data_IF_477948033121
#
_entry.id   IF_477948033121
#
_cell.length_a   1.000
_cell.length_b   1.000
_cell.length_c   1.000
_cell.angle_alpha   90.00
_cell.angle_beta   90.00
_cell.angle_gamma   90.00
#
_symmetry.space_group_name_H-M   'P 1'
#
loop_
_entity.id
_entity.type
_entity.pdbx_description
1 polymer ?
#
# COMPACT_ATOMS: atom_id res chain seq x y z
N UNK A 1 -19.26 48.25 18.85
CA UNK A 1 -18.29 47.44 17.73
C UNK A 1 -18.58 46.37 18.10
N UNK A 2 -18.88 45.36 17.05
CA UNK A 2 -19.50 44.00 16.59
C UNK A 2 -20.15 43.48 15.74
N UNK A 3 -18.49 43.74 14.76
CA UNK A 3 -18.23 42.77 13.36
C UNK A 3 -18.44 41.10 14.28
N UNK A 4 -19.88 40.92 13.83
CA UNK A 4 -19.92 39.40 13.62
C UNK A 4 -19.45 38.64 12.52
N UNK A 5 -18.01 38.63 12.63
CA UNK A 5 -17.49 37.82 11.22
C UNK A 5 -17.90 36.10 11.38
N UNK A 6 -18.80 36.42 10.59
CA UNK A 6 -19.61 35.12 10.06
C UNK A 6 -18.47 34.01 9.46
N UNK A 7 -18.72 32.64 10.08
CA UNK A 7 -17.41 31.87 9.83
C UNK A 7 -17.98 31.56 8.06
N UNK A 8 -16.71 32.40 7.51
CA UNK A 8 -16.69 32.12 5.86
C UNK A 8 -16.77 31.03 5.82
N UNK A 9 -17.93 30.24 4.23
CA UNK A 9 -17.38 29.20 3.84
C UNK A 9 -16.32 28.73 3.70
N UNK A 10 -15.40 29.58 3.18
CA UNK A 10 -13.92 29.43 3.17
C UNK A 10 -13.36 28.83 4.51
N UNK A 11 -13.54 29.58 5.69
CA UNK A 11 -13.18 28.70 7.18
C UNK A 11 -13.63 27.78 7.17
N UNK A 12 -15.08 27.80 6.82
CA UNK A 12 -15.59 26.20 6.76
C UNK A 12 -14.85 25.01 5.84
N UNK A 13 -14.73 25.27 4.90
CA UNK A 13 -13.76 24.51 4.39
C UNK A 13 -12.33 23.85 4.79
N UNK A 14 -11.30 24.88 4.75
CA UNK A 14 -10.40 24.89 5.06
C UNK A 14 -10.45 24.06 6.42
N UNK A 15 -11.49 24.04 7.22
CA UNK A 15 -11.10 23.06 8.38
C UNK A 15 -11.95 22.20 8.47
N UNK A 16 -12.60 21.70 7.10
CA UNK A 16 -12.81 20.28 6.97
C UNK A 16 -11.28 19.63 6.34
N UNK A 17 -11.13 20.00 5.23
CA UNK A 17 -9.75 19.91 4.50
C UNK A 17 -8.92 19.89 6.14
N UNK A 18 -8.38 20.55 6.55
CA UNK A 18 -7.49 20.09 7.92
C UNK A 18 -7.49 19.26 8.99
N UNK A 19 -8.71 18.37 8.60
CA UNK A 19 -9.49 17.35 9.53
C UNK A 19 -8.42 16.06 9.05
N UNK A 20 -7.45 16.10 8.48
CA UNK A 20 -6.54 14.83 8.29
C UNK A 20 -6.57 13.86 7.06
N UNK A 21 -7.83 12.93 8.05
CA UNK A 21 -8.44 11.68 6.88
C UNK A 21 -8.58 12.09 5.88
N UNK A 22 -9.41 13.26 5.34
CA UNK A 22 -10.01 13.55 4.16
C UNK A 22 -8.63 14.15 3.67
N UNK A 23 -7.59 14.74 3.61
CA UNK A 23 -6.57 14.84 2.78
C UNK A 23 -5.34 13.97 2.34
N UNK A 24 -5.54 12.54 3.24
CA UNK A 24 -4.47 11.75 2.93
C UNK A 24 -5.44 10.69 1.69
N UNK A 25 -6.85 10.52 2.22
CA UNK A 25 -7.72 9.97 1.17
C UNK A 25 -7.43 10.66 0.05
N UNK A 26 -7.89 11.52 -0.22
CA UNK A 26 -7.56 12.83 -1.66
C UNK A 26 -6.62 12.68 -2.30
N UNK A 27 -5.52 12.27 -1.61
CA UNK A 27 -4.10 12.28 -2.13
C UNK A 27 -3.65 10.54 -2.60
N UNK A 28 -4.24 9.97 -1.80
CA UNK A 28 -4.42 8.61 -2.55
C UNK A 28 -5.09 8.65 -3.20
N UNK A 29 -6.24 8.80 -3.70
CA UNK A 29 -6.96 8.79 -5.14
C UNK A 29 -6.43 8.92 -5.98
N UNK A 30 -6.35 10.74 -5.45
CA UNK A 30 -5.43 11.38 -7.37
C UNK A 30 -4.05 10.42 -7.59
N UNK A 31 -3.36 10.43 -6.75
CA UNK A 31 -1.91 8.89 -7.09
C UNK A 31 -2.24 7.86 -7.46
N UNK A 32 -3.06 7.52 -6.85
CA UNK A 32 -4.10 5.93 -7.59
C UNK A 32 -4.30 6.00 -9.29
N UNK A 33 -5.29 6.94 -9.74
CA UNK A 33 -5.89 7.50 -10.62
C UNK A 33 -4.30 8.04 -11.71
N UNK A 34 -3.49 8.89 -11.20
CA UNK A 34 -2.27 9.12 -12.00
C UNK A 34 -1.54 7.85 -12.29
N UNK A 35 -0.89 7.03 -11.39
CA UNK A 35 -0.41 6.05 -11.55
C UNK A 35 -0.85 4.81 -12.66
N UNK A 36 -2.33 4.46 -12.49
CA UNK A 36 -3.15 3.64 -13.72
C UNK A 36 -2.70 3.85 -14.79
N UNK A 37 -3.26 5.54 -14.97
CA UNK A 37 -3.09 5.92 -16.33
C UNK A 37 -1.22 5.95 -17.15
N UNK A 38 -0.10 5.66 -16.19
CA UNK A 38 1.02 5.71 -16.48
C UNK A 38 1.13 4.28 -16.84
N UNK A 39 0.90 3.01 -16.00
CA UNK A 39 0.76 1.77 -16.49
C UNK A 39 -0.46 0.85 -17.57
N UNK A 40 -1.56 1.82 -18.01
CA UNK A 40 -2.24 1.91 -18.91
C UNK A 40 -1.41 2.31 -20.45
N UNK A 41 -0.91 3.53 -20.16
CA UNK A 41 -0.12 3.95 -21.52
C UNK A 41 1.25 2.98 -21.74
N UNK A 42 1.79 2.56 -20.62
CA UNK A 42 2.78 1.35 -20.64
C UNK A 42 2.56 0.36 -21.91
N UNK A 43 1.01 -0.16 -21.06
CA UNK A 43 0.68 -1.89 -21.66
C UNK A 43 0.09 -1.35 -22.94
N UNK A 44 -0.91 -0.36 -22.87
CA UNK A 44 -1.30 -0.12 -24.59
C UNK A 44 -0.24 0.26 -25.57
N UNK A 45 1.00 0.98 -25.60
CA UNK A 45 1.55 1.81 -25.79
C UNK A 45 3.10 0.58 -26.36
N UNK A 46 3.09 -0.51 -25.26
CA UNK A 46 4.51 -1.43 -25.68
C UNK A 46 3.91 -2.88 -25.56
N UNK A 47 2.75 -3.64 -24.84
CA UNK A 47 2.57 -4.45 -24.27
C UNK A 47 1.59 -4.91 -25.88
N UNK A 48 0.94 -4.43 -25.82
CA UNK A 48 -0.51 -4.61 -27.07
C UNK A 48 0.54 -4.83 -28.35
N UNK A 49 0.87 -3.92 -28.68
CA UNK A 49 1.80 -3.76 -30.07
C UNK A 49 2.65 -5.11 -29.65
N UNK A 50 3.58 -5.42 -28.76
CA UNK A 50 4.45 -6.67 -29.05
C UNK A 50 3.53 -7.92 -29.12
N UNK A 51 2.30 -8.30 -27.77
CA UNK A 51 1.45 -9.09 -29.00
C UNK A 51 0.54 -9.09 -29.72
N UNK A 52 0.15 -7.94 -30.23
CA UNK A 52 -0.35 -7.85 -31.75
C UNK A 52 0.96 -7.91 -32.45
N UNK A 53 2.35 -8.77 -32.44
CA UNK A 53 3.22 -8.79 -33.11
C UNK A 53 2.97 -10.25 -32.99
N UNK A 54 3.31 -10.75 -32.04
CA UNK A 54 3.42 -12.82 -31.62
C UNK A 54 2.06 -13.55 -32.30
N UNK A 55 0.92 -12.36 -32.30
CA UNK A 55 -0.52 -12.90 -32.63
C UNK A 55 -0.69 -11.90 -33.80
N UNK A 56 -2.19 -12.26 -34.21
CA UNK A 56 -2.71 -11.60 -34.83
C UNK A 56 -3.40 -10.55 -35.11
N UNK A 57 -2.90 -9.10 -35.46
CA UNK A 57 -3.12 -8.15 -35.70
C UNK A 57 -3.46 -7.01 -34.32
N UNK A 58 -4.43 -7.61 -33.34
CA UNK A 58 -4.13 -6.93 -31.80
C UNK A 58 -5.70 -7.96 -31.58
N UNK A 59 -4.57 -8.08 -29.77
CA UNK A 59 -5.86 -8.31 -29.02
C UNK A 59 -7.14 -7.99 -28.75
N UNK A 60 -7.56 -6.88 -29.55
CA UNK A 60 -8.84 -6.47 -28.95
C UNK A 60 -9.63 -6.97 -30.27
N UNK A 61 -8.88 -7.64 -31.41
CA UNK A 61 -9.39 -7.90 -33.00
C UNK A 61 -9.88 -9.19 -32.75
N UNK A 62 -9.88 -9.88 -31.62
CA UNK A 62 -10.64 -11.41 -31.66
C UNK A 62 -12.22 -11.22 -31.32
N UNK A 63 -12.57 -11.68 -32.04
CA UNK A 63 -14.17 -11.22 -32.00
C UNK A 63 -14.73 -12.65 -32.41
N UNK A 64 -15.33 -13.36 -31.79
CA UNK A 64 -16.05 -14.64 -32.18
C UNK A 64 -17.78 -14.50 -32.47
N UNK A 65 -18.44 -14.85 -33.69
CA UNK A 65 -20.00 -14.07 -34.08
C UNK A 65 -20.67 -15.23 -33.37
N UNK A 66 -21.48 -14.78 -32.59
CA UNK A 66 -22.28 -15.37 -31.95
C UNK A 66 -23.43 -15.70 -33.10
N UNK A 67 -23.60 -15.35 -33.86
CA UNK A 67 -25.01 -15.68 -34.47
C UNK A 67 -24.83 -14.48 -36.06
N UNK A 68 -24.92 -14.97 -37.26
CA UNK A 68 -25.06 -14.33 -38.65
C UNK A 68 -23.92 -13.76 -39.13
N UNK A 69 -23.26 -14.26 -40.35
CA UNK A 69 -22.64 -13.79 -40.61
C UNK A 69 -21.96 -12.30 -40.36
N UNK A 70 -21.16 -12.46 -40.21
CA UNK A 70 -20.57 -11.10 -39.41
C UNK A 70 -19.44 -10.54 -40.86
N UNK A 71 -20.04 -9.97 -41.26
CA UNK A 71 -19.61 -8.95 -42.09
C UNK A 71 -20.03 -7.75 -42.53
N UNK A 72 -18.81 -6.36 -42.38
CA UNK A 72 -18.80 -5.23 -41.69
C UNK A 72 -18.58 -4.58 -40.62
N UNK A 73 -17.63 -3.92 -40.47
CA UNK A 73 -17.18 -2.78 -39.72
C UNK A 73 -18.12 -1.61 -39.19
N UNK A 74 -18.80 -1.47 -37.98
CA UNK A 74 -18.88 -0.51 -37.73
C UNK A 74 -20.82 -0.65 -37.95
N UNK A 75 -21.83 0.30 -37.90
CA UNK A 75 -22.87 0.67 -38.07
C UNK A 75 -23.87 -0.08 -39.19
N UNK A 76 -23.08 -1.21 -40.24
CA UNK A 76 -23.47 -1.95 -41.10
C UNK A 76 -23.08 -3.45 -40.43
N UNK A 77 -23.14 -4.02 -39.20
CA UNK A 77 -22.45 -4.81 -38.82
C UNK A 77 -23.34 -5.70 -38.40
N UNK A 78 -24.16 -6.83 -39.09
CA UNK A 78 -24.92 -7.80 -39.15
C UNK A 78 -24.38 -8.35 -38.17
N UNK A 79 -24.99 -9.22 -36.61
CA UNK A 79 -24.92 -10.34 -36.28
C UNK A 79 -24.19 -9.72 -34.84
N UNK A 80 -24.29 -10.35 -33.68
CA UNK A 80 -23.72 -10.86 -32.55
C UNK A 80 -22.10 -10.87 -32.28
N UNK A 81 -21.21 -9.66 -32.00
CA UNK A 81 -20.11 -10.37 -32.03
C UNK A 81 -19.54 -9.89 -30.59
N UNK A 82 -18.83 -11.40 -29.93
CA UNK A 82 -18.06 -11.17 -28.57
C UNK A 82 -16.57 -11.25 -28.85
N UNK A 83 -16.84 -9.56 -28.64
CA UNK A 83 -14.89 -9.28 -28.53
C UNK A 83 -14.51 -9.94 -26.76
N UNK A 84 -13.93 -11.27 -27.09
CA UNK A 84 -13.04 -12.00 -26.00
C UNK A 84 -11.63 -11.40 -26.34
N UNK A 85 -11.19 -10.81 -26.98
CA UNK A 85 -9.94 -9.66 -27.38
C UNK A 85 -9.70 -8.92 -26.22
N UNK A 86 -10.67 -8.05 -25.99
CA UNK A 86 -10.60 -6.72 -25.48
C UNK A 86 -10.42 -7.23 -23.75
N UNK A 87 -11.12 -8.49 -23.27
CA UNK A 87 -11.62 -8.78 -22.07
C UNK A 87 -10.01 -9.00 -21.66
N UNK A 88 -9.49 -10.00 -22.61
CA UNK A 88 -8.04 -10.45 -22.45
C UNK A 88 -6.95 -9.12 -22.10
N UNK A 89 -6.97 -8.14 -23.24
CA UNK A 89 -6.20 -7.27 -23.23
C UNK A 89 -6.62 -6.90 -21.70
N UNK A 90 -7.41 -6.12 -21.38
CA UNK A 90 -7.78 -6.07 -19.89
C UNK A 90 -7.46 -6.64 -18.75
N UNK A 91 -7.72 -7.65 -18.92
CA UNK A 91 -6.43 -8.75 -18.17
C UNK A 91 -5.73 -8.98 -18.10
N UNK A 92 -4.67 -8.82 -18.95
CA UNK A 92 -3.05 -8.31 -19.11
C UNK A 92 -3.14 -6.97 -18.77
N UNK A 93 -3.54 -5.77 -18.91
CA UNK A 93 -3.04 -4.55 -18.06
C UNK A 93 -3.39 -5.06 -16.69
N UNK A 94 -4.25 -5.43 -16.42
CA UNK A 94 -4.74 -6.06 -14.52
C UNK A 94 -3.90 -6.38 -14.15
N UNK A 95 -2.92 -7.97 -15.28
CA UNK A 95 -1.82 -8.26 -13.46
C UNK A 95 -0.75 -7.47 -13.90
N UNK A 96 -0.46 -6.90 -15.22
CA UNK A 96 0.75 -6.23 -15.43
C UNK A 96 0.93 -5.26 -14.28
N UNK A 97 -0.48 -4.29 -13.66
CA UNK A 97 -0.71 -2.97 -13.05
C UNK A 97 -0.46 -3.80 -11.60
N UNK A 98 -1.14 -4.67 -11.09
CA UNK A 98 -0.74 -5.80 -10.45
C UNK A 98 0.45 -6.13 -9.85
N UNK A 99 1.14 -6.61 -10.75
CA UNK A 99 2.82 -7.12 -10.58
C UNK A 99 3.53 -5.73 -10.36
N UNK A 100 3.61 -4.66 -11.32
CA UNK A 100 3.90 -3.51 -10.99
C UNK A 100 3.89 -2.50 -9.60
N UNK A 101 2.88 -2.32 -9.13
CA UNK A 101 2.25 -2.03 -7.73
C UNK A 101 3.16 -2.85 -7.02
N UNK A 102 2.56 -4.14 -6.85
CA UNK A 102 3.03 -5.30 -5.80
C UNK A 102 5.00 -5.18 -5.78
N UNK A 103 5.47 -5.50 -7.05
CA UNK A 103 7.12 -5.56 -7.04
C UNK A 103 7.37 -3.93 -6.54
N UNK A 104 7.33 -2.91 -6.87
CA UNK A 104 7.28 -1.61 -6.38
C UNK A 104 7.12 -1.22 -5.32
N UNK A 105 6.04 -1.02 -4.66
CA UNK A 105 5.20 -0.73 -3.61
C UNK A 105 5.22 -1.11 -2.33
N UNK A 106 4.73 -3.12 -2.60
CA UNK A 106 4.25 -3.38 -1.73
C UNK A 106 5.46 -4.44 -1.30
N UNK A 107 6.26 -4.85 -1.96
CA UNK A 107 7.57 -5.40 -1.75
C UNK A 107 8.59 -4.78 -0.80
N UNK A 108 8.66 -3.72 -1.10
CA UNK A 108 9.85 -2.46 -0.40
C UNK A 108 9.39 -2.57 1.24
N UNK A 109 7.94 -1.50 0.47
CA UNK A 109 7.12 -1.10 2.02
C UNK A 109 7.04 -3.01 2.76
N UNK A 110 6.56 -3.99 2.60
CA UNK A 110 6.84 -5.15 3.02
C UNK A 110 8.40 -5.20 4.14
N UNK A 111 9.10 -4.82 3.12
CA UNK A 111 10.26 -5.50 3.57
C UNK A 111 10.70 -4.26 4.87
N UNK A 112 10.44 -2.88 4.61
CA UNK A 112 10.55 -1.80 5.25
C UNK A 112 10.37 -1.99 6.68
N UNK A 113 8.86 -2.40 6.36
CA UNK A 113 7.82 -2.79 7.89
C UNK A 113 8.61 -3.66 8.59
N UNK A 114 8.86 -4.77 7.85
CA UNK A 114 9.43 -6.13 8.44
C UNK A 114 10.87 -5.72 9.49
N UNK A 115 11.70 -4.64 8.51
CA UNK A 115 12.98 -4.50 8.96
C UNK A 115 12.70 -3.40 10.52
N UNK A 116 11.83 -2.68 10.53
CA UNK A 116 11.06 -1.47 11.64
C UNK A 116 10.43 -2.58 12.95
N UNK A 117 9.71 -3.76 12.35
CA UNK A 117 9.56 -4.81 13.18
C UNK A 117 10.77 -5.48 14.19
N UNK A 118 11.28 -5.74 13.43
CA UNK A 118 12.88 -6.61 14.03
C UNK A 118 13.43 -5.26 14.23
N UNK A 119 13.48 -3.93 14.51
CA UNK A 119 13.84 -3.33 15.29
C UNK A 119 13.43 -2.76 16.65
N UNK A 120 12.11 -2.84 16.50
CA UNK A 120 11.36 -2.39 17.72
C UNK A 120 11.79 -4.00 18.85
N UNK A 121 11.24 -4.80 18.36
CA UNK A 121 11.52 -6.46 18.90
C UNK A 121 13.27 -6.47 19.65
N UNK A 122 14.13 -5.98 18.50
CA UNK A 122 15.81 -5.76 19.25
C UNK A 122 15.79 -4.86 20.66
N UNK A 123 14.75 -3.49 20.61
CA UNK A 123 14.37 -2.76 21.57
C UNK A 123 14.20 -3.33 22.95
N UNK A 124 13.14 -3.95 22.37
CA UNK A 124 12.29 -4.25 23.47
C UNK A 124 12.88 -5.48 24.01
N UNK A 125 13.64 -6.32 23.48
CA UNK A 125 14.64 -7.37 24.05
C UNK A 125 15.79 -6.97 24.72
N UNK A 126 16.28 -5.98 24.25
CA UNK A 126 17.36 -5.42 25.18
C UNK A 126 17.20 -4.28 26.31
N UNK A 127 15.70 -3.26 26.41
CA UNK A 127 15.08 -2.92 27.39
C UNK A 127 15.08 -4.02 27.97
N UNK A 128 14.37 -5.02 28.28
CA UNK A 128 14.27 -6.32 28.62
C UNK A 128 15.45 -6.96 29.65
N UNK A 129 16.21 -6.98 28.95
CA UNK A 129 17.54 -7.54 28.99
C UNK A 129 18.31 -6.82 30.56
N UNK A 130 18.50 -5.18 29.94
CA UNK A 130 18.70 -4.23 31.27
C UNK A 130 18.29 -4.19 32.60
N UNK A 131 16.32 -4.65 32.32
CA UNK A 131 16.10 -4.37 33.84
C UNK A 131 15.99 -5.82 34.63
N UNK A 132 16.13 -7.14 33.82
CA UNK A 132 16.46 -8.32 34.75
C UNK A 132 17.78 -7.94 34.84
N UNK A 133 19.15 -7.08 34.15
CA UNK A 133 19.98 -6.76 35.11
C UNK A 133 20.26 -6.31 36.48
N UNK A 134 19.43 -5.18 36.02
CA UNK A 134 19.69 -4.31 37.10
C UNK A 134 18.34 -4.91 38.29
N UNK A 135 17.82 -5.43 38.38
CA UNK A 135 17.18 -6.54 39.43
C UNK A 135 17.47 -7.66 40.13
N UNK A 136 18.98 -7.95 39.15
CA UNK A 136 19.53 -8.83 39.45
C UNK A 136 20.78 -8.03 40.81
N UNK A 137 21.42 -7.12 40.10
CA UNK A 137 22.86 -6.08 40.92
C UNK A 137 21.64 -5.78 42.06
N UNK A 138 20.48 -5.54 41.64
CA UNK A 138 19.29 -5.06 43.58
C UNK A 138 19.43 -6.05 44.32
N UNK A 139 19.14 -7.29 43.86
CA UNK A 139 19.20 -8.65 45.16
C UNK A 139 20.26 -9.15 45.37
N UNK A 140 21.41 -8.68 44.73
CA UNK A 140 22.90 -9.27 45.40
C UNK A 140 22.84 -7.84 46.18
N UNK A 141 22.59 -6.70 46.15
CA UNK A 141 23.28 -5.40 47.20
C UNK A 141 22.17 -6.06 48.26
N UNK A 142 20.40 -6.31 48.28
CA UNK A 142 19.91 -6.31 49.34
C UNK A 142 20.18 -7.64 50.30
N UNK A 143 20.92 -8.83 49.38
CA UNK A 143 21.55 -9.96 50.30
C UNK A 143 23.08 -9.54 50.89
N UNK A 144 23.82 -8.60 50.34
CA UNK A 144 24.71 -8.37 50.95
C UNK A 144 24.67 -7.09 52.43
N UNK A 145 23.56 -6.35 52.07
CA UNK A 145 23.23 -5.30 53.34
C UNK A 145 22.25 -6.74 54.44
N UNK A 146 21.70 -7.14 53.92
CA UNK A 146 21.18 -8.33 54.93
C UNK A 146 22.71 -8.96 55.56
N UNK A 147 23.34 -9.51 54.78
CA UNK A 147 24.89 -10.05 55.92
C UNK A 147 25.21 -9.18 56.59
N UNK A 148 26.11 -8.41 55.72
CA UNK A 148 26.52 -7.10 57.03
C UNK A 148 25.50 -6.59 58.59
N UNK A 149 23.95 -6.69 58.22
CA UNK A 149 23.02 -6.62 59.29
C UNK A 149 23.34 -7.46 60.00
N UNK A 150 23.27 -9.25 59.86
CA UNK A 150 23.52 -9.79 60.81
C UNK A 150 25.00 -10.03 61.79
N UNK A 151 26.14 -9.58 60.80
CA UNK A 151 27.22 -9.22 61.27
C UNK A 151 27.72 -8.63 62.72
N UNK A 152 26.18 -6.79 62.18
CA UNK A 152 26.75 -6.12 63.18
C UNK A 152 26.43 -6.13 64.60
N UNK A 153 25.23 -7.30 65.03
CA UNK A 153 24.40 -7.16 65.95
C UNK A 153 25.19 -8.52 67.02
N UNK A 154 26.57 -9.02 66.47
CA UNK A 154 27.19 -9.83 67.61
C UNK A 154 28.73 -9.38 68.21
N UNK A 155 28.95 -7.96 68.28
CA UNK A 155 30.10 -7.13 69.18
C UNK A 155 29.71 -6.84 70.18
N UNK A 156 29.53 -7.47 71.21
CA UNK A 156 29.74 -6.84 72.85
C UNK A 156 30.48 -4.99 73.12
#
# INVERSE_FOLDING_TARGET
MSEKNEPSVWQGFKAFLMRGNVIDLAVAVVIGAAFTKIVNSVVDGVINPLVGAFGTQSLDSYSSCLKGPCTGTGDSATGVRILWGSVLGATLTFLITAAVVYFLMVLPMSKYLARQEARRKAKESAEEVIEVSELEVLKEIRDALIAQRGSGHDRP
#
